data_IF_115810943698
#
_entry.id   IF_115810943698
#
_cell.length_a   1.000
_cell.length_b   1.000
_cell.length_c   1.000
_cell.angle_alpha   90.00
_cell.angle_beta   90.00
_cell.angle_gamma   90.00
#
_symmetry.space_group_name_H-M   'P 1'
#
loop_
_entity.id
_entity.type
_entity.pdbx_description
1 polymer ?
#
# COMPACT_ATOMS: atom_id res chain seq x y z
N UNK A 1 -5.77 -16.97 8.67
CA UNK A 1 -6.58 -16.88 7.53
C UNK A 1 -5.08 -15.70 7.26
N UNK A 2 -5.08 -15.68 5.62
CA UNK A 2 -4.20 -14.59 5.07
C UNK A 2 -5.27 -13.94 4.11
N UNK A 3 -4.77 -12.67 4.10
CA UNK A 3 -5.77 -11.62 3.64
C UNK A 3 -4.78 -11.60 1.89
N UNK A 4 -5.68 -11.39 0.72
CA UNK A 4 -5.13 -11.79 -0.34
C UNK A 4 -5.10 -9.85 -0.87
N UNK A 5 -3.56 -9.72 -1.41
CA UNK A 5 -3.52 -8.45 -1.61
C UNK A 5 -3.13 -8.45 -3.20
N UNK A 6 -4.45 -7.26 -3.80
CA UNK A 6 -4.30 -7.32 -5.19
C UNK A 6 -3.74 -6.11 -5.63
N UNK A 7 -3.19 -5.49 -7.42
CA UNK A 7 -2.64 -4.66 -7.86
C UNK A 7 -3.78 -4.33 -8.67
N UNK A 8 -4.05 -3.00 -9.12
CA UNK A 8 -4.65 -2.77 -10.42
C UNK A 8 -3.69 -3.01 -11.39
N UNK A 9 -3.92 -3.32 -13.18
CA UNK A 9 -3.17 -3.42 -14.19
C UNK A 9 -2.24 -1.30 -14.14
N UNK A 10 -3.15 -0.71 -13.90
CA UNK A 10 -2.75 1.07 -13.75
C UNK A 10 -1.40 0.60 -12.47
N UNK A 11 -1.72 0.46 -11.44
CA UNK A 11 -0.77 0.76 -10.33
C UNK A 11 0.86 -0.52 -10.43
N UNK A 12 0.06 -1.37 -10.69
CA UNK A 12 1.67 -2.25 -11.49
C UNK A 12 2.24 -1.69 -12.55
N UNK A 13 1.79 -0.87 -13.28
CA UNK A 13 2.25 0.14 -14.39
C UNK A 13 2.95 0.99 -13.77
N UNK A 14 3.04 1.75 -12.68
CA UNK A 14 3.21 2.82 -12.25
C UNK A 14 4.07 1.90 -11.08
N UNK A 15 4.17 1.01 -10.38
CA UNK A 15 5.27 0.33 -9.65
C UNK A 15 6.19 0.16 -10.52
N UNK A 16 5.95 -0.27 -11.86
CA UNK A 16 7.29 -1.04 -12.38
C UNK A 16 8.23 0.37 -12.96
N UNK A 17 7.68 1.67 -12.28
CA UNK A 17 8.75 2.93 -13.07
C UNK A 17 9.27 3.56 -11.37
N UNK A 18 8.72 2.54 -10.51
CA UNK A 18 9.84 3.18 -9.05
C UNK A 18 10.73 2.99 -8.84
N UNK A 19 11.77 3.50 -8.29
CA UNK A 19 13.15 2.93 -7.35
C UNK A 19 13.30 1.50 -7.14
N UNK A 20 14.04 0.89 -7.55
CA UNK A 20 14.08 -0.72 -6.66
C UNK A 20 13.67 -0.74 -5.06
N UNK A 21 14.52 -0.12 -3.98
CA UNK A 21 14.29 0.21 -3.14
C UNK A 21 12.73 0.46 -2.62
N UNK A 22 12.10 1.44 -3.26
CA UNK A 22 10.54 1.61 -2.99
C UNK A 22 9.70 0.25 -3.45
N UNK A 23 10.04 -0.84 -4.63
CA UNK A 23 9.27 -1.72 -4.71
C UNK A 23 9.40 -2.94 -3.68
N UNK A 24 10.58 -3.25 -3.28
CA UNK A 24 11.21 -4.36 -2.57
C UNK A 24 10.28 -3.80 -1.07
N UNK A 25 10.45 -2.44 -0.42
CA UNK A 25 9.24 -1.98 0.34
C UNK A 25 8.30 -2.19 0.37
N UNK A 26 7.26 -2.19 -0.63
CA UNK A 26 6.18 -2.10 -1.02
C UNK A 26 5.75 -3.68 -1.17
N UNK A 27 6.66 -4.51 -1.55
CA UNK A 27 6.64 -6.17 -1.40
C UNK A 27 6.50 -6.42 -0.24
N UNK A 28 7.49 -6.05 0.16
CA UNK A 28 7.14 -6.04 1.92
C UNK A 28 5.74 -6.11 2.87
N UNK A 29 5.29 -4.86 2.16
CA UNK A 29 4.19 -4.38 2.89
C UNK A 29 3.35 -5.21 2.54
N UNK A 30 2.73 -5.44 1.41
CA UNK A 30 1.88 -6.33 1.14
C UNK A 30 2.29 -7.77 1.38
N UNK A 31 3.30 -8.15 1.81
CA UNK A 31 3.24 -9.69 2.12
C UNK A 31 2.72 -9.53 3.82
N UNK A 32 3.22 -8.32 4.47
CA UNK A 32 2.73 -8.34 5.85
C UNK A 32 1.19 -8.21 6.01
N UNK A 33 0.58 -7.46 4.80
CA UNK A 33 -0.92 -7.62 4.72
C UNK A 33 -1.54 -8.64 4.32
N UNK A 34 -0.65 -9.77 3.84
CA UNK A 34 -1.08 -10.72 3.36
C UNK A 34 -1.39 -12.08 4.78
N UNK A 35 -0.19 -11.88 5.18
CA UNK A 35 0.22 -12.53 6.91
C UNK A 35 -1.26 -12.10 7.89
N UNK A 36 -0.65 -10.43 8.24
CA UNK A 36 -1.18 -9.95 9.29
C UNK A 36 -2.20 -8.75 9.06
N UNK A 37 -2.76 -8.75 8.14
CA UNK A 37 -4.09 -7.84 7.65
C UNK A 37 -3.64 -6.48 7.14
N UNK A 38 -4.60 -5.58 6.70
CA UNK A 38 -4.61 -4.16 6.16
C UNK A 38 -3.95 -3.22 7.25
N UNK A 39 -4.15 -3.27 8.94
CA UNK A 39 -3.54 -2.48 9.67
C UNK A 39 -2.37 -2.54 9.95
N UNK A 40 -1.62 -1.48 9.16
CA UNK A 40 0.08 -1.38 9.67
C UNK A 40 -0.03 -0.81 10.65
N UNK A 41 0.03 -0.72 11.80
CA UNK A 41 0.32 0.87 12.49
C UNK A 41 1.52 0.42 13.03
N UNK A 42 2.39 -0.62 12.57
CA UNK A 42 3.71 -0.67 12.94
C UNK A 42 4.19 -0.33 11.48
N UNK A 43 3.74 0.24 10.13
CA UNK A 43 4.71 0.85 9.55
C UNK A 43 4.84 2.31 9.45
N UNK A 44 5.87 2.88 9.11
CA UNK A 44 6.01 4.09 8.99
C UNK A 44 4.84 5.78 8.73
N UNK A 45 4.35 6.09 9.48
CA UNK A 45 3.08 7.35 9.56
C UNK A 45 2.53 6.55 8.65
N UNK A 46 1.86 5.59 8.90
CA UNK A 46 0.67 4.49 8.32
C UNK A 46 -0.60 5.68 9.52
N UNK A 47 -1.60 5.80 8.74
CA UNK A 47 -2.43 6.61 8.99
C UNK A 47 -3.63 5.45 8.17
N UNK A 48 -4.80 5.90 8.82
CA UNK A 48 -6.47 5.14 7.94
C UNK A 48 -6.84 6.27 7.57
N UNK A 49 -7.04 6.29 6.30
CA UNK A 49 -7.73 7.57 5.48
C UNK A 49 -9.56 7.74 5.37
N UNK A 50 -9.70 6.02 5.65
CA UNK A 50 -11.58 6.48 5.86
C UNK A 50 -11.95 4.66 6.74
N UNK A 51 -12.82 4.47 6.62
CA UNK A 51 -13.27 2.72 7.22
C UNK A 51 -12.61 2.03 6.68
N UNK A 52 -12.07 2.16 5.52
CA UNK A 52 -11.67 0.71 4.28
C UNK A 52 -10.83 1.46 3.99
N UNK A 53 -9.90 2.44 3.45
CA UNK A 53 -9.06 3.22 2.65
C UNK A 53 -7.74 3.22 3.60
N UNK A 54 -6.84 3.09 3.86
CA UNK A 54 -5.06 3.16 4.66
C UNK A 54 -4.02 3.78 3.52
N UNK A 55 -2.91 4.27 4.43
CA UNK A 55 -1.76 4.45 4.12
C UNK A 55 -0.63 4.35 4.81
N UNK A 56 0.37 4.04 4.34
CA UNK A 56 1.64 4.42 4.99
C UNK A 56 3.01 4.79 3.97
N UNK A 57 3.92 5.10 4.63
CA UNK A 57 4.98 5.78 4.05
C UNK A 57 6.25 4.70 3.85
N UNK A 58 6.46 4.24 2.36
CA UNK A 58 7.74 3.39 1.90
C UNK A 58 9.06 3.96 2.24
N UNK A 59 9.03 5.73 1.47
CA UNK A 59 10.75 6.04 2.07
C UNK A 59 10.80 7.44 2.16
N UNK A 60 10.85 7.91 3.26
CA UNK A 60 11.04 9.01 3.50
C UNK A 60 12.10 9.96 2.68
N UNK A 61 11.93 11.29 2.74
CA UNK A 61 12.66 11.73 2.16
C UNK A 61 12.42 12.80 0.79
N UNK A 62 12.98 13.50 -0.02
CA UNK A 62 12.69 14.26 -1.20
C UNK A 62 12.72 13.88 -2.81
N UNK A 63 11.79 12.82 -3.24
CA UNK A 63 10.71 13.14 -3.00
C UNK A 63 10.26 11.36 -1.65
N UNK A 64 9.04 11.86 -1.27
CA UNK A 64 8.78 10.68 0.08
C UNK A 64 7.25 10.73 -1.35
N UNK A 65 7.94 8.43 -0.66
CA UNK A 65 7.10 7.49 -1.10
C UNK A 65 6.43 6.91 -0.33
N UNK A 66 4.76 6.89 -1.16
CA UNK A 66 3.88 6.34 -0.14
C UNK A 66 2.75 5.21 -1.08
N UNK A 67 2.31 4.29 -0.01
CA UNK A 67 1.41 3.00 -0.96
C UNK A 67 -0.02 3.95 -0.64
N UNK A 68 -1.36 3.41 -0.88
CA UNK A 68 -2.10 4.33 -0.22
C UNK A 68 -3.27 2.06 -0.97
N UNK A 69 -3.79 1.62 -0.08
CA UNK A 69 -5.12 0.66 -0.21
C UNK A 69 -5.78 0.77 0.58
N UNK A 70 -6.87 -0.04 -0.47
CA UNK A 70 -8.33 -0.36 0.10
C UNK A 70 -9.13 -1.55 0.86
N UNK A 71 -9.48 -1.91 1.78
CA UNK A 71 -10.15 -3.25 1.98
C UNK A 71 -11.57 -2.88 1.75
N UNK A 72 -11.92 -3.93 0.62
CA UNK A 72 -13.02 -4.08 -0.56
C UNK A 72 -14.29 -5.30 0.03
N UNK A 73 -13.68 -6.00 0.80
CA UNK A 73 -14.33 -7.37 1.50
C UNK A 73 -13.98 -7.54 2.47
N UNK A 74 -14.67 -7.73 3.59
CA UNK A 74 -14.28 -7.94 4.84
C UNK A 74 -14.64 -9.73 5.09
N UNK A 75 -15.29 -10.27 4.49
CA UNK A 75 -15.80 -11.63 4.55
C UNK A 75 -15.14 -11.95 3.97
N UNK A 76 -14.37 -11.88 1.97
CA UNK A 76 -13.29 -12.55 1.34
C UNK A 76 -11.84 -11.79 1.73
N UNK A 77 -11.55 -11.15 2.86
CA UNK A 77 -10.02 -10.58 3.37
C UNK A 77 -9.26 -10.03 1.97
N UNK A 78 -9.82 -9.18 1.10
CA UNK A 78 -9.47 -8.41 -0.01
C UNK A 78 -8.86 -6.83 0.35
N UNK A 79 -7.39 -6.88 -0.17
CA UNK A 79 -7.02 -5.51 0.44
C UNK A 79 -6.52 -5.32 -1.31
N UNK A 80 -6.66 -4.00 -1.94
CA UNK A 80 -6.85 -3.73 -3.16
C UNK A 80 -5.73 -2.41 -3.27
N UNK A 81 -4.39 -2.57 -3.33
CA UNK A 81 -3.54 -1.64 -3.84
C UNK A 81 -3.99 -0.35 -4.84
N UNK A 82 -4.20 0.63 -4.52
CA UNK A 82 -4.67 1.95 -5.45
C UNK A 82 -4.15 2.51 -6.26
N UNK A 83 -2.88 3.60 -5.57
CA UNK A 83 -1.85 3.62 -5.99
C UNK A 83 -0.44 3.80 -5.13
N UNK A 84 0.65 3.94 -5.76
CA UNK A 84 2.02 3.17 -4.92
C UNK A 84 2.85 4.64 -5.77
N UNK A 85 3.72 5.34 -5.16
CA UNK A 85 4.09 6.27 -5.82
C UNK A 85 4.69 7.74 -5.01
N UNK A 86 4.73 8.83 -5.71
CA UNK A 86 4.94 9.84 -4.47
C UNK A 86 4.14 10.80 -3.96
N UNK A 87 4.47 10.92 -2.77
CA UNK A 87 3.63 11.60 -1.78
C UNK A 87 2.28 12.91 -2.20
N UNK A 88 2.84 13.32 -2.93
CA UNK A 88 2.24 14.77 -3.74
C UNK A 88 1.22 14.31 -4.55
N UNK A 89 1.38 13.42 -5.28
CA UNK A 89 0.27 12.91 -6.16
C UNK A 89 -0.69 11.35 -5.78
N UNK A 90 -0.73 11.20 -4.53
CA UNK A 90 -1.27 10.48 -4.05
C UNK A 90 -2.83 10.90 -3.66
N UNK A 91 -3.84 9.50 -3.96
CA UNK A 91 -5.49 9.96 -3.67
C UNK A 91 -5.61 9.93 -2.44
N UNK A 92 -5.62 11.35 -1.81
CA UNK A 92 -5.78 11.07 -0.22
C UNK A 92 -7.30 11.07 -0.40
#
# INVERSE_FOLDING_TARGET
MSWTVNFKKKVVRQIARLPDSVRRKLALLAQEIEISGPVRGNWPNYGQLSDSRHHCHLKKGRPTYVAVWEVTDKEIKIAEVIYAGTHEKAPY
#
